data_IF_856752949992
#
_entry.id   IF_856752949992
#
_cell.length_a   1.000
_cell.length_b   1.000
_cell.length_c   1.000
_cell.angle_alpha   90.00
_cell.angle_beta   90.00
_cell.angle_gamma   90.00
#
_symmetry.space_group_name_H-M   'P 1'
#
loop_
_entity.id
_entity.type
_entity.pdbx_description
1 polymer ?
#
# COMPACT_ATOMS: atom_id res chain seq x y z
N UNK A 1 -29.39 -35.62 -16.63
CA UNK A 1 -28.80 -34.68 -15.71
C UNK A 1 -29.46 -33.97 -14.64
N UNK A 2 -29.66 -34.22 -13.60
CA UNK A 2 -30.15 -32.95 -12.69
C UNK A 2 -30.25 -31.67 -12.56
N UNK A 3 -31.40 -31.15 -12.94
CA UNK A 3 -31.23 -29.56 -12.41
C UNK A 3 -30.10 -28.78 -12.23
N UNK A 4 -29.72 -29.14 -10.59
CA UNK A 4 -28.91 -28.85 -9.86
C UNK A 4 -27.30 -28.94 -10.62
N UNK A 5 -27.14 -30.20 -11.46
CA UNK A 5 -25.80 -30.12 -11.95
C UNK A 5 -25.84 -29.67 -13.27
N UNK A 6 -26.43 -28.91 -13.61
CA UNK A 6 -26.74 -27.86 -14.81
C UNK A 6 -26.96 -26.83 -14.39
N UNK A 7 -27.02 -26.66 -13.68
CA UNK A 7 -27.27 -25.28 -12.82
C UNK A 7 -25.58 -25.10 -12.61
N UNK A 8 -25.33 -25.82 -11.33
CA UNK A 8 -23.93 -25.60 -11.03
C UNK A 8 -22.51 -25.92 -11.99
N UNK A 9 -22.67 -26.36 -13.25
CA UNK A 9 -22.18 -26.19 -14.64
C UNK A 9 -21.91 -24.69 -15.23
N UNK A 10 -23.12 -24.40 -15.30
CA UNK A 10 -23.32 -23.02 -15.89
C UNK A 10 -22.89 -21.86 -15.38
N UNK A 11 -22.63 -21.91 -13.80
CA UNK A 11 -21.83 -21.26 -13.05
C UNK A 11 -21.06 -21.32 -13.08
N UNK A 12 -19.94 -22.34 -13.02
CA UNK A 12 -18.74 -22.54 -13.25
C UNK A 12 -18.19 -22.07 -14.66
N UNK A 13 -19.05 -22.20 -15.34
CA UNK A 13 -18.65 -21.53 -16.77
C UNK A 13 -18.47 -20.25 -17.03
N UNK A 14 -19.42 -19.54 -16.33
CA UNK A 14 -19.80 -17.88 -16.40
C UNK A 14 -17.91 -17.38 -15.17
N UNK A 15 -18.14 -18.10 -14.38
CA UNK A 15 -16.99 -17.75 -13.53
C UNK A 15 -15.72 -18.16 -14.45
N UNK A 16 -15.90 -19.25 -15.00
CA UNK A 16 -14.67 -19.37 -15.43
C UNK A 16 -14.12 -18.23 -17.03
N UNK A 17 -15.38 -17.68 -17.83
CA UNK A 17 -15.12 -16.73 -18.13
C UNK A 17 -15.13 -15.33 -17.85
N UNK A 18 -15.38 -15.23 -16.67
CA UNK A 18 -15.00 -14.32 -15.69
C UNK A 18 -13.64 -13.97 -15.56
N UNK A 19 -12.76 -14.47 -15.19
CA UNK A 19 -11.75 -14.67 -14.78
C UNK A 19 -10.63 -14.95 -15.57
N UNK A 20 -11.18 -16.04 -16.53
CA UNK A 20 -10.25 -16.35 -17.87
C UNK A 20 -9.27 -14.78 -18.21
N UNK A 21 -9.89 -13.82 -18.75
CA UNK A 21 -8.93 -12.37 -18.81
C UNK A 21 -7.98 -11.93 -18.29
N UNK A 22 -7.88 -12.94 -16.75
CA UNK A 22 -6.88 -12.61 -16.03
C UNK A 22 -5.49 -13.54 -16.64
N UNK A 23 -5.52 -14.31 -17.58
CA UNK A 23 -4.57 -14.72 -17.85
C UNK A 23 -4.46 -14.53 -19.33
N UNK A 24 -4.89 -13.26 -19.76
CA UNK A 24 -4.41 -12.57 -20.60
C UNK A 24 -3.36 -11.46 -20.48
N UNK A 25 -3.37 -11.23 -19.03
CA UNK A 25 -2.01 -10.12 -18.43
C UNK A 25 -0.60 -10.95 -18.16
N UNK A 26 -0.58 -12.56 -18.19
CA UNK A 26 0.58 -13.08 -17.72
C UNK A 26 1.60 -12.53 -19.01
N UNK A 27 1.25 -12.73 -20.27
CA UNK A 27 2.23 -12.35 -21.45
C UNK A 27 2.50 -10.98 -21.33
N UNK A 28 1.97 -9.86 -20.74
CA UNK A 28 1.99 -8.66 -20.69
C UNK A 28 3.32 -7.98 -20.46
N UNK A 29 3.63 -8.40 -19.12
CA UNK A 29 5.16 -7.93 -18.19
C UNK A 29 5.72 -8.65 -19.38
N UNK A 30 6.06 -9.44 -20.02
CA UNK A 30 7.44 -9.94 -21.13
C UNK A 30 7.40 -9.85 -21.89
N UNK A 31 6.46 -9.33 -22.61
CA UNK A 31 6.50 -8.31 -23.78
C UNK A 31 6.84 -6.76 -24.03
N UNK A 32 6.21 -6.24 -22.64
CA UNK A 32 6.28 -4.66 -22.79
C UNK A 32 7.06 -3.81 -21.74
N UNK A 33 7.73 -5.08 -20.31
CA UNK A 33 8.05 -4.12 -19.93
C UNK A 33 9.43 -3.61 -20.33
N UNK A 34 10.51 -4.28 -20.84
CA UNK A 34 11.37 -4.17 -21.64
C UNK A 34 11.53 -2.36 -22.11
N UNK A 35 10.18 -2.59 -22.92
CA UNK A 35 10.21 -1.45 -23.80
C UNK A 35 9.95 -0.22 -22.58
N UNK A 36 8.78 -0.29 -22.31
CA UNK A 36 8.46 0.44 -21.09
C UNK A 36 9.03 1.14 -20.23
N UNK A 37 10.05 -0.19 -19.33
CA UNK A 37 11.35 0.82 -18.66
C UNK A 37 12.68 1.64 -19.53
N UNK A 38 12.84 1.43 -21.02
CA UNK A 38 13.87 2.01 -21.14
C UNK A 38 13.23 3.55 -20.98
N UNK A 39 11.81 3.49 -21.63
CA UNK A 39 11.16 4.64 -21.50
C UNK A 39 11.05 5.53 -20.10
N UNK A 40 10.71 5.09 -19.25
CA UNK A 40 11.13 5.44 -17.89
C UNK A 40 12.03 5.89 -17.04
N UNK A 41 13.41 5.09 -17.57
CA UNK A 41 14.79 5.09 -17.20
C UNK A 41 15.34 6.57 -18.09
N UNK A 42 14.55 6.91 -18.80
CA UNK A 42 14.94 8.39 -19.65
C UNK A 42 14.20 9.63 -18.90
N UNK A 43 13.59 9.29 -18.11
CA UNK A 43 12.77 10.54 -17.10
C UNK A 43 13.24 10.59 -16.03
N UNK A 44 13.99 11.99 -15.75
CA UNK A 44 14.65 12.54 -14.51
C UNK A 44 13.27 12.16 -13.38
N UNK A 45 13.69 11.45 -12.47
CA UNK A 45 13.32 11.78 -10.74
C UNK A 45 13.19 12.95 -10.44
N UNK A 46 12.40 13.95 -10.36
CA UNK A 46 12.50 15.11 -9.45
C UNK A 46 12.37 14.20 -7.95
N UNK A 47 13.13 14.60 -7.22
CA UNK A 47 12.97 14.48 -5.54
C UNK A 47 12.12 15.32 -4.89
N UNK A 48 10.76 14.60 -4.32
CA UNK A 48 9.65 15.24 -3.30
C UNK A 48 9.75 14.75 -2.19
N UNK A 49 9.21 15.87 -1.31
CA UNK A 49 9.43 15.58 0.00
C UNK A 49 7.87 14.57 0.46
N UNK A 50 8.34 13.75 1.34
CA UNK A 50 7.22 13.06 1.45
C UNK A 50 6.61 13.03 3.12
N UNK A 51 5.60 12.96 3.12
CA UNK A 51 5.06 12.69 4.66
C UNK A 51 4.69 10.44 4.88
N UNK A 52 5.93 10.11 5.30
CA UNK A 52 5.20 8.38 6.11
C UNK A 52 4.12 8.63 7.17
N UNK A 53 2.73 7.65 6.47
CA UNK A 53 1.99 7.94 7.47
C UNK A 53 2.34 6.29 8.06
N UNK A 54 1.95 5.79 9.43
CA UNK A 54 1.92 4.42 10.06
C UNK A 54 1.12 4.48 11.10
N UNK A 55 -0.06 4.12 11.14
CA UNK A 55 -0.85 3.92 11.84
C UNK A 55 -0.80 1.98 12.44
N UNK A 56 -0.77 2.74 13.92
CA UNK A 56 0.02 1.41 14.70
C UNK A 56 -1.00 1.00 15.96
N UNK A 57 -1.21 -0.09 16.46
CA UNK A 57 -2.04 -0.61 18.03
C UNK A 57 -1.37 -1.85 18.30
N UNK A 58 -0.45 -1.84 19.06
CA UNK A 58 -0.03 -2.81 19.96
C UNK A 58 1.29 -3.15 19.31
N UNK A 59 2.06 -2.56 18.53
CA UNK A 59 2.92 -3.12 17.24
C UNK A 59 4.50 -2.53 17.97
N UNK A 60 4.40 -2.78 19.43
CA UNK A 60 6.19 -2.68 19.90
C UNK A 60 6.59 -3.28 19.55
N UNK A 61 6.34 -4.56 19.44
CA UNK A 61 7.90 -5.90 18.64
C UNK A 61 7.91 -5.09 17.36
N UNK A 62 7.28 -4.85 16.13
CA UNK A 62 7.59 -4.79 14.80
C UNK A 62 7.91 -3.15 14.64
N UNK A 63 7.46 -2.44 15.09
CA UNK A 63 7.45 -1.05 14.70
C UNK A 63 9.09 -0.06 14.62
N UNK A 64 9.77 -0.85 15.28
CA UNK A 64 10.94 0.12 15.47
C UNK A 64 11.53 -0.94 13.90
N UNK A 65 11.56 -2.11 13.10
CA UNK A 65 11.88 -2.19 12.26
C UNK A 65 11.49 -2.09 10.98
N UNK A 66 10.47 -1.33 10.71
CA UNK A 66 9.96 -0.63 9.58
C UNK A 66 10.54 1.03 9.88
N UNK A 67 10.51 1.41 10.99
CA UNK A 67 11.19 2.93 10.68
C UNK A 67 12.83 2.89 11.04
N UNK A 68 13.10 1.61 11.27
CA UNK A 68 14.45 1.32 10.22
C UNK A 68 14.70 1.06 9.28
N UNK A 69 14.10 0.45 8.34
CA UNK A 69 14.24 -0.20 7.13
C UNK A 69 13.76 1.50 6.29
N UNK A 70 12.76 2.53 6.78
CA UNK A 70 12.50 3.93 6.56
C UNK A 70 13.75 4.43 6.15
N UNK A 71 14.78 4.28 7.53
CA UNK A 71 15.93 5.21 7.97
C UNK A 71 17.17 5.08 7.04
N UNK A 72 17.03 3.40 6.44
CA UNK A 72 18.09 2.81 5.61
C UNK A 72 17.76 2.80 4.39
N UNK A 73 16.74 3.75 3.80
CA UNK A 73 16.28 4.05 2.13
C UNK A 73 17.99 4.93 1.68
N UNK A 74 17.57 4.44 0.48
CA UNK A 74 18.86 5.41 -0.70
C UNK A 74 17.92 6.25 -0.99
N UNK A 75 16.85 7.24 -0.81
CA UNK A 75 16.23 8.29 -0.83
C UNK A 75 16.91 9.41 0.34
N UNK A 76 17.02 10.51 -0.09
CA UNK A 76 17.64 11.48 0.65
C UNK A 76 16.73 11.64 1.78
N UNK A 77 16.92 11.91 3.06
CA UNK A 77 16.56 11.77 4.47
C UNK A 77 16.03 12.56 4.96
N UNK A 78 16.55 13.97 4.03
CA UNK A 78 15.47 14.90 4.59
C UNK A 78 14.38 15.73 3.78
N UNK A 79 14.38 14.66 2.87
CA UNK A 79 13.07 14.41 1.94
C UNK A 79 11.89 13.23 2.96
N UNK A 80 12.12 13.15 3.75
CA UNK A 80 11.28 11.93 4.45
C UNK A 80 11.16 11.90 5.55
N UNK A 81 9.62 12.39 6.10
CA UNK A 81 9.30 12.84 7.40
C UNK A 81 8.65 11.48 7.60
N UNK A 82 8.51 10.76 8.78
CA UNK A 82 8.17 9.58 9.26
C UNK A 82 7.01 10.45 10.41
N UNK A 83 5.37 9.73 10.39
CA UNK A 83 4.66 9.88 11.32
C UNK A 83 4.10 8.50 11.54
N UNK A 84 4.09 8.77 13.15
CA UNK A 84 3.30 7.32 13.69
C UNK A 84 2.01 7.68 14.49
N UNK A 85 1.14 7.32 14.50
CA UNK A 85 -0.07 7.32 15.24
C UNK A 85 -0.16 6.06 15.74
N UNK A 86 0.18 6.06 17.46
CA UNK A 86 -0.57 4.90 18.10
C UNK A 86 -1.90 5.33 18.70
N UNK A 87 -2.75 4.30 17.83
CA UNK A 87 -3.90 4.15 17.86
C UNK A 87 -4.82 3.49 18.82
N UNK A 88 -5.23 4.20 20.10
CA UNK A 88 -5.25 2.67 21.46
C UNK A 88 -4.69 1.72 22.05
N UNK A 89 -3.17 2.34 22.17
CA UNK A 89 -1.90 1.74 22.22
C UNK A 89 -1.67 1.21 24.31
N UNK A 90 -2.23 0.28 24.51
CA UNK A 90 -1.65 0.06 25.81
C UNK A 90 -0.03 -0.64 26.22
N UNK A 91 0.48 -0.76 24.81
CA UNK A 91 2.39 -1.51 25.05
C UNK A 91 2.84 -0.28 24.65
N UNK A 92 4.37 -0.38 24.83
CA UNK A 92 4.91 0.78 24.27
C UNK A 92 5.47 0.98 22.91
N UNK A 93 4.56 0.83 22.26
CA UNK A 93 4.79 1.07 20.91
C UNK A 93 4.98 2.57 20.45
N UNK A 94 4.46 3.92 21.12
CA UNK A 94 5.00 5.09 20.95
C UNK A 94 6.28 5.51 21.56
N UNK A 95 6.45 4.76 22.21
CA UNK A 95 7.97 5.20 23.22
C UNK A 95 9.08 4.76 21.75
N UNK A 96 8.87 3.28 21.85
CA UNK A 96 9.29 2.67 20.82
C UNK A 96 9.67 3.71 19.27
N UNK A 97 8.63 4.14 19.21
CA UNK A 97 8.67 4.41 17.53
C UNK A 97 9.30 6.11 18.14
N UNK A 98 9.03 6.36 18.74
CA UNK A 98 9.63 8.00 19.18
C UNK A 98 11.83 7.66 19.13
N UNK A 99 11.68 6.84 20.04
CA UNK A 99 13.44 6.35 20.13
C UNK A 99 13.85 5.71 18.96
N UNK A 100 13.09 5.33 17.58
CA UNK A 100 13.24 5.04 16.33
C UNK A 100 13.66 6.43 15.44
N UNK A 101 12.88 7.30 16.08
CA UNK A 101 13.44 8.51 15.17
C UNK A 101 11.97 9.28 14.22
N UNK A 102 10.88 8.58 14.57
CA UNK A 102 9.40 9.07 14.25
C UNK A 102 8.86 10.27 15.01
N UNK A 103 8.22 11.14 14.49
CA UNK A 103 7.38 11.93 14.93
C UNK A 103 5.81 11.11 15.79
N UNK A 104 5.55 11.18 16.94
CA UNK A 104 4.18 10.75 17.02
C UNK A 104 3.25 11.01 18.10
N UNK A 105 2.09 10.77 17.34
CA UNK A 105 1.05 11.51 17.84
C UNK A 105 0.24 9.98 18.57
N UNK A 106 -0.33 10.37 19.54
CA UNK A 106 -1.27 9.46 19.74
C UNK A 106 -2.63 9.84 20.23
N UNK A 107 -3.58 8.27 20.15
CA UNK A 107 -5.33 8.53 20.28
C UNK A 107 -5.69 7.80 20.96
N UNK A 108 -6.47 8.00 21.83
CA UNK A 108 -7.56 6.98 22.30
C UNK A 108 -8.77 7.38 22.24
N UNK A 109 -9.60 6.50 21.27
CA UNK A 109 -10.89 6.56 20.73
C UNK A 109 -11.46 5.56 20.37
N UNK A 110 -12.35 4.90 21.76
CA UNK A 110 -13.04 3.71 21.22
C UNK A 110 -14.22 3.48 20.81
N UNK A 111 -14.84 4.62 20.09
CA UNK A 111 -16.21 4.87 18.98
C UNK A 111 -15.85 4.72 17.91
N UNK A 112 -14.85 5.30 17.39
CA UNK A 112 -14.10 5.27 16.12
C UNK A 112 -12.90 4.70 15.52
N UNK A 113 -13.72 3.19 15.90
CA UNK A 113 -12.16 2.44 15.46
C UNK A 113 -12.08 1.93 14.17
N UNK A 114 -10.38 1.98 14.08
CA UNK A 114 -9.98 1.83 12.39
C UNK A 114 -8.82 2.43 11.99
N UNK A 115 -8.32 1.78 11.14
CA UNK A 115 -7.31 2.14 10.13
C UNK A 115 -7.57 3.70 9.52
N UNK A 116 -9.05 3.62 8.97
CA UNK A 116 -9.71 4.91 8.40
C UNK A 116 -9.68 6.07 9.14
N UNK A 117 -10.45 6.15 10.57
CA UNK A 117 -10.71 6.99 11.39
C UNK A 117 -8.77 7.45 11.98
N UNK A 118 -8.33 6.49 12.37
CA UNK A 118 -6.30 6.45 12.29
C UNK A 118 -5.48 7.49 11.61
N UNK A 119 -6.20 6.96 9.79
CA UNK A 119 -5.87 7.83 9.16
C UNK A 119 -5.63 9.52 9.13
N UNK A 120 -7.51 9.30 9.41
CA UNK A 120 -7.86 10.80 9.31
C UNK A 120 -7.18 11.62 10.39
N UNK A 121 -7.18 10.94 11.45
CA UNK A 121 -6.66 11.72 12.66
C UNK A 121 -5.10 11.92 12.46
N UNK A 122 -4.42 11.42 11.84
CA UNK A 122 -2.61 11.77 11.54
C UNK A 122 -2.86 12.98 10.52
N UNK A 123 -3.51 12.76 9.76
CA UNK A 123 -3.63 13.61 8.67
C UNK A 123 -4.24 15.24 9.01
N UNK A 124 -5.29 15.57 9.88
CA UNK A 124 -5.93 16.23 10.54
C UNK A 124 -4.70 17.08 11.69
N UNK A 125 -4.21 15.96 12.34
CA UNK A 125 -2.81 16.87 12.68
C UNK A 125 -1.34 17.25 12.21
N UNK A 126 -1.04 16.38 11.16
CA UNK A 126 -0.40 17.06 9.98
C UNK A 126 -0.69 18.62 8.93
N UNK A 127 -2.03 18.56 9.02
CA UNK A 127 -2.76 19.93 8.33
C UNK A 127 -2.51 20.86 8.92
N UNK A 128 -2.33 20.89 10.54
CA UNK A 128 -2.21 22.39 11.51
C UNK A 128 -0.64 22.22 11.62
N UNK A 129 0.35 21.03 12.23
CA UNK A 129 1.40 21.16 12.50
C UNK A 129 2.51 21.27 11.25
N UNK A 130 2.37 20.94 9.90
CA UNK A 130 2.81 21.48 8.38
C UNK A 130 2.27 21.52 7.73
N UNK A 131 1.40 23.33 7.65
CA UNK A 131 0.55 24.00 7.12
C UNK A 131 1.23 23.78 5.76
N UNK A 132 2.49 23.90 5.53
CA UNK A 132 3.34 24.16 4.08
C UNK A 132 2.75 22.61 3.31
N UNK A 133 2.20 21.60 4.07
CA UNK A 133 2.29 19.85 3.74
C UNK A 133 3.33 19.56 3.01
N UNK A 134 3.57 17.96 2.70
CA UNK A 134 4.28 17.17 1.54
C UNK A 134 3.68 17.32 0.49
N UNK A 135 4.25 17.00 -0.81
CA UNK A 135 4.21 16.44 -2.10
C UNK A 135 3.71 15.31 -2.60
N UNK A 136 3.86 14.46 -1.27
CA UNK A 136 2.83 13.14 -1.28
C UNK A 136 2.73 12.60 -0.25
N UNK A 137 2.23 11.81 -0.12
CA UNK A 137 1.78 10.85 1.23
C UNK A 137 2.24 9.06 1.49
N UNK A 138 3.17 8.69 1.83
CA UNK A 138 3.07 6.88 1.80
C UNK A 138 2.40 6.47 3.28
N UNK A 139 1.52 5.28 2.97
CA UNK A 139 0.74 4.48 3.74
C UNK A 139 1.44 3.11 4.18
N UNK A 140 1.77 3.23 5.26
CA UNK A 140 2.67 1.61 5.66
C UNK A 140 1.81 1.13 7.07
N UNK A 141 1.48 -0.34 7.36
CA UNK A 141 1.39 -0.98 8.19
C UNK A 141 2.17 -0.77 9.06
N UNK A 142 2.31 -1.28 10.64
CA UNK A 142 3.84 -1.33 11.48
C UNK A 142 4.28 -2.28 11.39
N UNK A 143 3.59 -3.81 10.76
CA UNK A 143 4.64 -4.80 10.67
C UNK A 143 5.54 -5.24 9.10
N UNK A 144 5.31 -3.94 8.43
CA UNK A 144 5.98 -3.81 6.72
C UNK A 144 7.58 -3.51 6.93
N UNK A 145 8.15 -4.56 5.85
CA UNK A 145 9.60 -4.04 5.98
C UNK A 145 9.81 -3.51 4.44
N UNK A 146 11.21 -2.59 4.30
CA UNK A 146 10.83 -2.16 3.09
C UNK A 146 12.50 -2.27 2.61
N UNK A 147 12.60 -2.49 0.71
CA UNK A 147 13.87 -3.01 0.09
C UNK A 147 14.53 -1.63 0.47
N UNK A 148 15.93 -1.35 0.34
CA UNK A 148 16.73 -0.06 0.50
C UNK A 148 16.25 1.14 -0.73
N UNK A 149 15.96 0.71 -1.62
CA UNK A 149 15.57 1.47 -3.10
C UNK A 149 14.10 1.33 -3.40
N UNK A 150 13.12 1.01 -1.90
CA UNK A 150 11.53 1.36 -2.23
C UNK A 150 11.06 2.49 -2.55
N UNK A 151 11.37 3.62 -1.42
CA UNK A 151 11.16 4.94 -1.69
C UNK A 151 11.73 5.83 -3.10
N UNK A 152 12.71 5.74 -3.28
CA UNK A 152 13.31 6.16 -4.76
C UNK A 152 12.51 5.37 -6.06
N UNK A 153 12.04 3.86 -5.73
CA UNK A 153 11.85 3.69 -6.71
C UNK A 153 10.12 4.07 -7.16
N UNK A 154 9.43 4.43 -5.75
CA UNK A 154 7.96 4.94 -6.10
C UNK A 154 7.89 5.84 -6.42
N UNK A 155 8.88 7.06 -5.65
CA UNK A 155 9.55 8.71 -6.29
C UNK A 155 9.83 8.69 -8.09
N UNK A 156 10.08 7.37 -8.19
CA UNK A 156 10.45 7.64 -10.25
C UNK A 156 9.19 7.48 -10.80
N UNK A 157 8.05 6.60 -10.07
CA UNK A 157 6.88 6.48 -10.77
C UNK A 157 6.04 7.70 -10.29
N UNK A 158 5.81 7.91 -9.33
CA UNK A 158 5.38 9.27 -9.13
C UNK A 158 5.85 10.85 -9.86
N UNK A 159 7.09 10.56 -10.26
CA UNK A 159 7.52 11.82 -11.36
C UNK A 159 7.21 11.99 -12.53
N UNK A 160 6.19 10.67 -12.89
CA UNK A 160 5.63 10.35 -14.30
C UNK A 160 4.26 11.01 -14.08
N UNK A 161 3.79 11.93 -13.20
CA UNK A 161 2.43 12.77 -13.03
C UNK A 161 1.05 11.27 -12.24
N UNK A 162 1.67 10.56 -11.51
CA UNK A 162 1.03 9.81 -11.69
C UNK A 162 0.22 10.34 -10.21
N UNK A 163 -0.98 10.60 -9.75
CA UNK A 163 -1.61 10.95 -8.48
C UNK A 163 -1.36 9.97 -7.28
N UNK A 164 -1.58 8.61 -7.77
CA UNK A 164 -1.62 7.53 -7.01
C UNK A 164 -0.82 6.48 -7.02
N UNK A 165 0.24 5.71 -6.58
CA UNK A 165 1.04 5.13 -7.07
C UNK A 165 1.10 3.74 -5.81
N UNK A 166 0.73 2.58 -6.41
CA UNK A 166 0.77 1.14 -5.32
C UNK A 166 2.31 0.32 -5.82
N UNK A 167 2.50 -0.14 -4.42
CA UNK A 167 3.83 -0.67 -4.49
C UNK A 167 3.65 -2.60 -5.07
N UNK A 168 5.48 -3.01 -4.90
CA UNK A 168 4.95 -4.57 -4.99
C UNK A 168 5.27 -4.95 -3.74
N UNK A 169 4.29 -5.76 -3.28
CA UNK A 169 3.73 -6.77 -2.23
C UNK A 169 4.70 -7.83 -2.08
N UNK A 170 5.35 -8.71 -1.22
CA UNK A 170 5.82 -9.57 -0.85
C UNK A 170 5.75 -9.94 0.54
N UNK A 171 5.96 -11.17 0.85
CA UNK A 171 6.21 -12.01 1.96
C UNK A 171 7.18 -11.91 2.85
N UNK A 172 7.08 -11.45 3.98
CA UNK A 172 8.54 -12.15 4.89
C UNK A 172 8.92 -13.85 4.94
N UNK A 173 7.97 -14.47 4.76
CA UNK A 173 7.87 -15.81 5.88
C UNK A 173 7.22 -16.56 5.40
N UNK A 174 7.30 -16.45 3.17
CA UNK A 174 6.40 -17.69 2.26
C UNK A 174 6.48 -18.99 2.94
N UNK A 175 8.05 -19.33 3.81
CA UNK A 175 8.32 -20.92 3.93
C UNK A 175 7.95 -21.13 5.17
N UNK A 176 7.25 -20.36 5.93
CA UNK A 176 6.82 -21.02 7.43
C UNK A 176 5.82 -21.95 7.87
N UNK A 177 4.29 -21.91 6.64
CA UNK A 177 3.50 -22.52 6.55
C UNK A 177 2.96 -22.86 5.60
N UNK A 178 2.01 -23.58 4.45
CA UNK A 178 1.07 -23.49 3.56
C UNK A 178 0.13 -22.59 3.44
N UNK A 179 0.02 -21.95 4.57
CA UNK A 179 -1.17 -20.47 4.33
C UNK A 179 -0.14 -19.07 4.21
N UNK A 180 0.90 -19.13 4.57
CA UNK A 180 1.64 -18.28 4.37
C UNK A 180 2.15 -18.06 3.04
N UNK A 181 2.39 -19.51 2.47
CA UNK A 181 3.32 -19.84 0.94
C UNK A 181 2.35 -19.25 -0.32
N UNK A 182 0.96 -19.29 0.35
CA UNK A 182 -0.38 -19.27 -0.58
C UNK A 182 -0.76 -17.91 -0.79
N UNK A 183 -0.58 -17.10 0.48
CA UNK A 183 -0.51 -15.56 0.39
C UNK A 183 0.69 -15.13 -0.06
N UNK A 184 2.13 -15.77 -0.32
CA UNK A 184 2.68 -14.91 -1.16
C UNK A 184 2.61 -15.34 -2.61
N UNK A 185 1.77 -16.30 -3.21
CA UNK A 185 1.75 -16.42 -3.82
C UNK A 185 0.28 -15.42 -4.64
N UNK A 186 -0.55 -15.42 -3.86
CA UNK A 186 -1.54 -14.14 -3.92
C UNK A 186 -0.83 -12.83 -4.41
N UNK A 187 0.22 -12.41 -3.61
CA UNK A 187 0.78 -10.96 -3.57
C UNK A 187 2.01 -10.80 -4.72
N UNK A 188 2.67 -12.35 -5.32
CA UNK A 188 3.21 -12.19 -6.37
C UNK A 188 2.30 -12.32 -7.61
N UNK A 189 1.08 -13.08 -7.73
CA UNK A 189 0.16 -12.99 -8.99
C UNK A 189 -0.43 -11.15 -8.79
N UNK A 190 -0.95 -10.79 -7.88
CA UNK A 190 -1.36 -9.51 -8.06
C UNK A 190 -0.20 -8.46 -8.12
N UNK A 191 0.67 -8.15 -7.94
CA UNK A 191 1.90 -7.48 -7.89
C UNK A 191 2.05 -7.78 -9.37
N UNK A 192 3.06 -8.62 -9.65
CA UNK A 192 3.39 -9.35 -11.13
C UNK A 192 3.10 -9.35 -12.30
N UNK A 193 1.56 -9.92 -11.75
CA UNK A 193 0.76 -10.75 -13.26
C UNK A 193 -0.46 -9.72 -13.51
N UNK A 194 -1.08 -8.82 -12.32
CA UNK A 194 -2.32 -8.07 -12.85
C UNK A 194 -2.14 -6.56 -12.31
N UNK A 195 -0.83 -6.00 -11.17
CA UNK A 195 -0.74 -4.55 -11.52
C UNK A 195 -0.04 -3.96 -12.17
N UNK A 196 1.35 -4.74 -12.63
CA UNK A 196 2.30 -4.48 -13.21
C UNK A 196 1.49 -4.51 -14.68
N UNK A 197 0.93 -5.93 -15.30
CA UNK A 197 0.42 -6.14 -16.62
C UNK A 197 -0.84 -4.73 -16.89
N UNK A 198 -1.46 -4.03 -15.40
CA UNK A 198 -2.18 -2.57 -15.97
C UNK A 198 -1.53 -1.97 -15.92
N UNK A 199 -0.90 -1.55 -15.60
CA UNK A 199 0.26 -0.65 -15.15
C UNK A 199 0.87 -0.27 -16.88
N UNK A 200 1.01 -1.58 -17.20
CA UNK A 200 2.21 -1.44 -18.77
C UNK A 200 0.97 -1.30 -19.51
N UNK A 201 -0.29 -1.73 -19.63
CA UNK A 201 -1.34 -1.68 -21.02
C UNK A 201 -2.26 0.01 -20.63
N UNK A 202 -1.65 0.97 -19.32
CA UNK A 202 -2.16 1.96 -18.96
C UNK A 202 -3.79 2.13 -18.31
N UNK A 203 -3.61 0.91 -18.09
CA UNK A 203 -5.33 1.09 -16.87
C UNK A 203 -4.95 1.23 -15.75
N UNK A 204 -5.89 1.23 -14.51
CA UNK A 204 -5.54 1.55 -13.67
C UNK A 204 -5.63 0.03 -12.74
N UNK A 205 -4.62 0.83 -11.41
CA UNK A 205 -4.49 -0.89 -10.42
C UNK A 205 -5.57 -0.36 -9.11
N UNK A 206 -5.44 -0.94 -8.55
CA UNK A 206 -6.16 -0.65 -6.80
C UNK A 206 -4.80 -1.00 -6.16
N UNK A 207 -5.00 0.38 -4.90
CA UNK A 207 -4.56 0.25 -3.76
C UNK A 207 -4.60 -1.04 -3.37
N UNK A 208 -3.97 -1.52 -1.83
CA UNK A 208 -4.32 -3.02 -1.38
C UNK A 208 -3.60 -2.65 0.14
N UNK A 209 -4.11 -2.11 0.98
CA UNK A 209 -4.16 -2.18 2.15
C UNK A 209 -2.73 -1.20 2.95
N UNK A 210 -1.86 -1.65 1.95
CA UNK A 210 -0.57 -1.00 2.51
C UNK A 210 0.44 -0.46 1.51
N UNK A 211 1.87 0.12 1.63
CA UNK A 211 2.40 0.62 0.83
C UNK A 211 2.47 1.23 -0.74
N UNK A 212 1.26 2.24 0.04
CA UNK A 212 0.48 3.35 -1.52
C UNK A 212 0.95 4.21 -1.11
N UNK A 213 1.23 5.20 -2.01
CA UNK A 213 1.45 6.84 -2.67
C UNK A 213 0.14 7.30 -2.94
N UNK A 214 -0.02 9.09 -2.23
CA UNK A 214 -1.26 9.53 -2.90
C UNK A 214 -0.80 10.85 -3.27
N UNK A 215 -0.63 11.66 -3.58
CA UNK A 215 -0.14 12.86 -4.04
C UNK A 215 -0.75 14.01 -3.23
N UNK A 216 -0.34 15.15 -2.90
CA UNK A 216 -0.76 16.32 -2.15
C UNK A 216 -2.43 17.00 -2.62
N UNK A 217 -2.68 16.87 -4.16
CA UNK A 217 -3.66 17.11 -4.27
C UNK A 217 -4.99 16.03 -4.26
N UNK A 218 -4.93 14.98 -4.40
CA UNK A 218 -5.74 13.84 -3.70
C UNK A 218 -5.93 14.57 -2.34
N UNK A 219 -5.36 14.69 -1.72
CA UNK A 219 -5.72 14.99 0.10
C UNK A 219 -6.22 16.50 0.18
N UNK A 220 -6.09 17.56 -1.07
CA UNK A 220 -6.72 18.59 -1.12
C UNK A 220 -7.97 18.36 -1.63
N UNK A 221 -8.42 17.36 -2.24
CA UNK A 221 -9.57 17.21 -3.14
C UNK A 221 -10.32 16.58 -2.34
N UNK A 222 -10.04 15.11 -1.61
CA UNK A 222 -10.91 14.37 -0.59
C UNK A 222 -10.86 14.64 0.51
N UNK A 223 -10.46 15.83 1.10
CA UNK A 223 -9.79 16.61 2.71
C UNK A 223 -9.37 14.81 3.38
N UNK A 224 -9.36 14.89 4.79
CA UNK A 224 -8.18 14.24 5.35
C UNK A 224 -9.40 12.76 5.77
N UNK A 225 -8.90 12.08 4.65
CA UNK A 225 -9.09 10.70 4.78
C UNK A 225 -10.96 10.33 4.86
N UNK A 226 -11.85 10.61 4.46
CA UNK A 226 -12.93 9.85 4.55
C UNK A 226 -13.35 8.53 4.25
N UNK A 227 -11.87 7.88 3.90
CA UNK A 227 -12.37 6.35 4.22
C UNK A 227 -12.48 5.86 4.98
N UNK A 228 -13.31 5.29 5.75
CA UNK A 228 -13.71 4.81 6.87
C UNK A 228 -14.30 2.71 7.03
N UNK A 229 -14.38 1.97 6.40
CA UNK A 229 -14.74 1.00 5.68
C UNK A 229 -13.55 0.11 6.28
N UNK A 230 -14.07 -1.05 6.63
CA UNK A 230 -12.83 -2.34 7.02
C UNK A 230 -12.12 -1.94 5.81
N UNK A 231 -12.14 -2.05 3.93
CA UNK A 231 -11.93 -2.30 3.39
C UNK A 231 -11.43 -0.36 2.78
N UNK A 232 -10.71 0.11 3.45
CA UNK A 232 -10.60 1.43 3.54
C UNK A 232 -9.64 2.03 1.92
N UNK A 233 -9.09 0.78 1.76
CA UNK A 233 -8.29 1.15 0.72
C UNK A 233 -9.11 1.02 -0.96
N UNK A 234 -9.59 -0.42 -0.88
CA UNK A 234 -10.30 -0.62 -2.05
C UNK A 234 -11.64 0.78 -1.96
N UNK A 235 -11.64 1.35 -1.18
CA UNK A 235 -12.79 2.18 -1.03
C UNK A 235 -12.54 3.68 -1.04
N UNK A 236 -11.12 3.95 -1.28
CA UNK A 236 -10.07 4.99 -1.50
C UNK A 236 -9.97 4.33 -3.10
N UNK A 237 -9.51 3.31 -3.27
CA UNK A 237 -9.36 2.94 -5.14
C UNK A 237 -10.78 3.21 -5.76
N UNK A 238 -11.76 2.87 -5.15
CA UNK A 238 -12.75 3.20 -6.05
C UNK A 238 -13.29 4.59 -6.48
N UNK A 239 -13.10 5.53 -5.22
CA UNK A 239 -13.65 6.85 -5.10
C UNK A 239 -12.38 7.40 -5.99
N UNK A 240 -11.38 7.42 -6.18
CA UNK A 240 -10.40 8.21 -7.50
C UNK A 240 -10.39 7.63 -8.44
N UNK A 241 -10.91 6.12 -9.02
CA UNK A 241 -10.85 6.09 -10.37
C UNK A 241 -12.02 6.65 -10.96
N UNK A 242 -13.05 6.83 -10.08
CA UNK A 242 -14.23 7.61 -10.23
C UNK A 242 -13.94 8.79 -10.83
N UNK A 243 -13.39 9.19 -10.18
CA UNK A 243 -12.61 11.22 -10.50
C UNK A 243 -11.94 10.82 -11.44
N UNK A 244 -11.50 9.64 -12.54
CA UNK A 244 -10.92 9.68 -13.36
C UNK A 244 -9.00 9.17 -13.15
N UNK A 245 -8.94 9.34 -12.39
CA UNK A 245 -7.59 9.64 -11.88
C UNK A 245 -7.20 8.04 -11.73
N UNK A 246 -5.98 7.71 -12.04
CA UNK A 246 -4.91 6.29 -12.20
C UNK A 246 -4.58 5.82 -11.45
N UNK A 247 -4.18 4.65 -10.70
CA UNK A 247 -3.50 4.14 -10.07
C UNK A 247 -2.24 3.30 -10.50
N UNK A 248 -1.09 4.20 -10.55
CA UNK A 248 0.24 3.50 -11.41
C UNK A 248 0.51 2.52 -9.92
N UNK A 249 1.66 1.57 -10.94
CA UNK A 249 2.50 0.47 -10.02
C UNK A 249 3.66 0.40 -10.13
N UNK A 250 4.01 0.61 -9.19
CA UNK A 250 6.03 1.01 -9.40
C UNK A 250 6.47 -1.04 -8.84
N UNK A 251 7.03 -1.20 -10.11
CA UNK A 251 7.16 -2.68 -10.35
C UNK A 251 8.36 -2.58 -9.17
N UNK A 252 9.57 -1.74 -8.86
CA UNK A 252 10.81 -2.31 -8.51
C UNK A 252 10.52 -1.84 -6.73
N UNK A 253 9.87 -1.39 -6.27
CA UNK A 253 9.39 -1.04 -4.96
C UNK A 253 9.25 -2.43 -3.84
N UNK A 254 9.80 -2.54 -3.83
CA UNK A 254 9.48 -4.26 -2.81
C UNK A 254 9.19 -3.81 -1.59
N UNK A 255 7.91 -4.34 -0.75
CA UNK A 255 7.41 -4.29 0.84
C UNK A 255 7.20 -5.46 0.84
N UNK A 256 7.74 -5.78 2.13
CA UNK A 256 7.50 -7.14 2.21
C UNK A 256 6.52 -7.38 4.00
N UNK A 257 5.93 -7.99 4.05
CA UNK A 257 4.38 -7.92 4.65
C UNK A 257 4.79 -9.23 6.06
N UNK A 258 4.29 -9.02 7.00
CA UNK A 258 4.73 -10.49 7.89
C UNK A 258 2.67 -10.66 7.71
N UNK A 259 2.52 -12.18 7.76
CA UNK A 259 1.93 -13.20 7.48
C UNK A 259 1.14 -14.02 8.97
N UNK A 260 1.94 -13.24 9.85
CA UNK A 260 1.68 -14.02 11.14
C UNK A 260 0.54 -13.49 12.01
N UNK A 261 -0.10 -12.45 11.80
CA UNK A 261 -1.17 -12.31 12.00
C UNK A 261 -2.76 -12.67 11.12
N UNK A 262 -2.39 -13.46 10.36
CA UNK A 262 -3.41 -14.00 9.19
C UNK A 262 -3.67 -15.40 10.31
N UNK A 263 -2.53 -15.87 10.41
CA UNK A 263 -3.13 -17.35 11.53
C UNK A 263 -3.29 -17.20 12.75
N UNK A 264 -3.31 -16.28 13.73
CA UNK A 264 -4.45 -15.83 14.63
C UNK A 264 -5.64 -15.78 14.53
N UNK A 265 -6.67 -16.53 15.16
CA UNK A 265 -7.84 -16.42 15.36
C UNK A 265 -8.10 -15.01 15.98
N UNK A 266 -8.89 -14.09 15.37
CA UNK A 266 -9.18 -13.03 15.90
C UNK A 266 -9.28 -13.08 17.54
N UNK A 267 -8.75 -12.96 18.40
CA UNK A 267 -9.49 -12.44 19.72
C UNK A 267 -9.97 -11.49 19.70
N UNK A 268 -11.46 -11.70 19.54
CA UNK A 268 -12.44 -11.07 19.80
C UNK A 268 -12.20 -10.51 21.59
#
# INVERSE_FOLDING_TARGET
MDTLRMTNYIIAVVFFVCYAYQFLYIPVPWLLAKRKAAKAAALEATPHNYAVLICARNESAVIADLIGSLRSQTYDQSLLHIFVLADNCTDDTSAIARSAGATVYERFNNVQVGKGYALQTLLSHLEQDYPAGFDGYIVFDADNILDPGYIAAMNRTFSQGYDIVTSYRNSKNYGDNWISAGYALWFLRESRYLNHARSLLGTSCAVSGTGFLFSRAVLEETGPWPFHLLTEDIQFSVHEILQGRKVAFAPYSFLYLSLIHISEPTRH
#
